data_IF_483402561592
#
_entry.id   IF_483402561592
#
_cell.length_a   1.000
_cell.length_b   1.000
_cell.length_c   1.000
_cell.angle_alpha   90.00
_cell.angle_beta   90.00
_cell.angle_gamma   90.00
#
_symmetry.space_group_name_H-M   'P 1'
#
loop_
_entity.id
_entity.type
_entity.pdbx_description
1 polymer ?
#
# COMPACT_ATOMS: atom_id res chain seq x y z
N UNK A 1 -0.32 5.66 2.56
CA UNK A 1 -1.15 5.24 2.35
C UNK A 1 -2.34 5.18 1.58
N UNK A 2 -2.78 4.26 0.49
CA UNK A 2 -4.01 4.47 -0.16
C UNK A 2 -4.11 3.23 -1.27
N UNK A 3 -5.12 2.89 -2.43
CA UNK A 3 -5.45 2.17 -3.06
C UNK A 3 -4.85 2.32 -4.16
N UNK A 4 -4.12 2.10 -4.82
CA UNK A 4 -3.17 1.83 -6.25
C UNK A 4 -3.96 1.16 -7.53
N UNK A 5 -4.58 1.27 -8.08
CA UNK A 5 -4.99 0.68 -9.16
C UNK A 5 -4.29 0.79 -10.40
N UNK A 6 -3.87 0.07 -11.11
CA UNK A 6 -3.26 -0.15 -12.52
C UNK A 6 -4.52 -0.74 -13.59
N UNK A 7 -4.89 -0.34 -14.71
CA UNK A 7 -5.73 -1.02 -15.90
C UNK A 7 -4.42 -0.65 -17.23
N UNK A 8 -4.13 -1.64 -17.53
CA UNK A 8 -3.46 -1.99 -18.39
C UNK A 8 -4.25 -2.74 -19.62
N UNK A 9 -3.75 -2.93 -21.07
CA UNK A 9 -4.51 -3.22 -21.69
C UNK A 9 -5.17 -2.46 -23.35
N UNK A 10 -5.96 -3.32 -23.54
CA UNK A 10 -6.48 -2.75 -25.37
C UNK A 10 -7.25 -2.02 -24.82
N UNK A 11 -7.67 -0.61 -25.72
CA UNK A 11 -8.75 0.29 -25.09
C UNK A 11 -9.74 0.10 -25.04
N UNK A 12 -10.21 -0.77 -25.98
CA UNK A 12 -11.59 -1.36 -26.20
C UNK A 12 -12.55 -1.90 -25.30
N UNK A 13 -12.13 -2.04 -24.51
CA UNK A 13 -12.76 -2.76 -22.90
C UNK A 13 -11.71 -2.27 -21.70
N UNK A 14 -10.99 -1.73 -21.72
CA UNK A 14 -10.34 -1.08 -20.54
C UNK A 14 -11.45 -0.03 -19.86
N UNK A 15 -12.09 0.85 -20.21
CA UNK A 15 -13.08 1.46 -19.40
C UNK A 15 -14.11 0.65 -18.94
N UNK A 16 -14.88 -0.35 -19.84
CA UNK A 16 -15.42 -1.64 -19.45
C UNK A 16 -14.83 -2.55 -18.14
N UNK A 17 -14.17 -2.80 -17.77
CA UNK A 17 -13.41 -3.33 -16.87
C UNK A 17 -13.07 -2.79 -15.55
N UNK A 18 -12.69 -1.28 -15.58
CA UNK A 18 -12.29 -0.24 -14.66
C UNK A 18 -13.79 -0.03 -13.92
N UNK A 19 -14.88 0.18 -14.92
CA UNK A 19 -16.33 0.25 -14.10
C UNK A 19 -16.62 -1.28 -13.60
N UNK A 20 -16.42 -2.46 -13.79
CA UNK A 20 -17.02 -3.45 -13.25
C UNK A 20 -16.30 -3.31 -11.58
N UNK A 21 -14.77 -3.04 -12.26
CA UNK A 21 -13.96 -3.24 -10.73
C UNK A 21 -14.54 -2.35 -9.72
N UNK A 22 -14.34 -0.98 -10.14
CA UNK A 22 -14.81 -0.11 -9.35
C UNK A 22 -16.51 0.18 -8.94
N UNK A 23 -16.82 -0.39 -9.56
CA UNK A 23 -18.40 -0.42 -8.96
C UNK A 23 -17.95 -1.82 -7.82
N UNK A 24 -17.79 -2.98 -8.37
CA UNK A 24 -17.36 -4.04 -7.21
C UNK A 24 -16.70 -3.41 -5.75
N UNK A 25 -15.55 -2.72 -6.03
CA UNK A 25 -15.11 -2.03 -4.85
C UNK A 25 -15.91 -1.40 -3.97
N UNK A 26 -17.11 -0.35 -4.47
CA UNK A 26 -18.13 0.53 -4.31
C UNK A 26 -19.09 -0.80 -3.32
N UNK A 27 -19.29 -1.56 -4.20
CA UNK A 27 -20.61 -2.66 -3.33
C UNK A 27 -20.53 -3.58 -2.60
N UNK A 28 -18.64 -3.63 -2.68
CA UNK A 28 -18.23 -4.98 -1.65
C UNK A 28 -18.72 -5.06 0.01
N UNK A 29 -19.45 -5.44 0.30
CA UNK A 29 -19.84 -5.59 1.79
C UNK A 29 -18.75 -6.04 2.94
N UNK A 30 -17.58 -6.33 1.91
CA UNK A 30 -16.50 -6.95 2.72
C UNK A 30 -16.57 -8.92 2.83
N UNK A 31 -15.39 -9.25 3.52
CA UNK A 31 -15.26 -10.65 3.46
C UNK A 31 -16.35 -11.33 3.91
N UNK A 32 -16.53 -12.67 3.77
CA UNK A 32 -17.09 -13.84 4.46
C UNK A 32 -16.12 -14.29 5.46
N UNK A 33 -16.46 -14.99 6.31
CA UNK A 33 -15.52 -15.52 7.64
C UNK A 33 -14.45 -16.36 7.08
N UNK A 34 -14.64 -17.19 6.10
CA UNK A 34 -13.68 -18.38 5.35
C UNK A 34 -12.60 -17.27 4.81
N UNK A 35 -13.36 -16.51 3.71
CA UNK A 35 -12.48 -15.54 3.11
C UNK A 35 -11.43 -14.88 4.14
N UNK A 36 -11.82 -14.19 5.17
CA UNK A 36 -11.15 -13.60 6.39
C UNK A 36 -10.00 -14.42 6.60
N UNK A 37 -10.65 -15.66 7.38
CA UNK A 37 -9.51 -16.27 8.18
C UNK A 37 -8.76 -16.78 6.79
N UNK A 38 -8.60 -17.00 5.36
CA UNK A 38 -7.72 -17.30 4.61
C UNK A 38 -7.18 -16.06 4.46
N UNK A 39 -7.32 -15.09 3.94
CA UNK A 39 -6.52 -14.30 4.19
C UNK A 39 -5.34 -13.69 5.16
N UNK A 40 -5.93 -13.65 6.12
CA UNK A 40 -5.39 -13.26 7.65
C UNK A 40 -4.00 -14.89 7.83
N UNK A 41 -4.75 -15.47 7.48
CA UNK A 41 -3.24 -16.54 7.19
C UNK A 41 -2.01 -16.48 6.45
N UNK A 42 -2.99 -16.08 5.00
CA UNK A 42 -2.09 -15.71 4.49
C UNK A 42 -0.61 -14.68 4.75
N UNK A 43 -1.41 -13.45 5.11
CA UNK A 43 -0.86 -12.13 5.95
C UNK A 43 0.17 -12.40 6.64
N UNK A 44 -0.43 -13.67 7.62
CA UNK A 44 0.57 -13.80 8.98
C UNK A 44 1.97 -14.84 8.58
N UNK A 45 1.54 -15.72 7.28
CA UNK A 45 2.74 -16.69 6.80
C UNK A 45 3.31 -15.56 6.22
N UNK A 46 3.04 -13.88 5.52
CA UNK A 46 3.89 -13.72 5.11
C UNK A 46 4.86 -12.87 5.83
N UNK A 47 4.32 -12.32 6.97
CA UNK A 47 5.14 -11.73 7.95
C UNK A 47 5.94 -12.37 8.62
N UNK A 48 5.43 -13.73 9.19
CA UNK A 48 6.57 -14.76 9.45
C UNK A 48 7.77 -14.76 8.45
N UNK A 49 7.75 -15.41 7.45
CA UNK A 49 8.45 -15.23 6.13
C UNK A 49 9.90 -14.02 6.03
N UNK A 50 9.14 -12.64 6.48
CA UNK A 50 10.50 -12.10 6.68
C UNK A 50 11.61 -11.96 7.20
N UNK A 51 11.22 -13.23 8.45
CA UNK A 51 12.88 -14.10 8.97
C UNK A 51 13.61 -14.76 8.06
N UNK A 52 13.29 -15.09 6.56
CA UNK A 52 13.53 -15.49 5.95
C UNK A 52 14.15 -14.78 5.01
N UNK A 53 13.94 -13.69 4.88
CA UNK A 53 14.70 -12.84 3.77
C UNK A 53 15.87 -12.52 3.57
N UNK A 54 16.31 -12.96 2.44
CA UNK A 54 18.23 -12.53 2.25
C UNK A 54 18.42 -11.02 3.03
N UNK A 55 20.10 -11.04 3.70
CA UNK A 55 20.40 -10.12 4.25
C UNK A 55 20.49 -8.50 3.49
N UNK A 56 21.19 -8.37 2.06
CA UNK A 56 20.52 -7.49 1.43
C UNK A 56 19.37 -6.44 1.56
N UNK A 57 18.13 -7.19 1.54
CA UNK A 57 16.61 -7.47 1.07
C UNK A 57 16.43 -6.84 2.97
N UNK A 58 17.20 -7.33 3.70
CA UNK A 58 16.67 -6.64 5.40
C UNK A 58 17.74 -5.23 5.91
N UNK A 59 18.51 -5.33 5.17
CA UNK A 59 19.31 -3.95 4.73
C UNK A 59 18.97 -2.73 4.13
N UNK A 60 18.08 -3.26 3.14
CA UNK A 60 17.46 -2.09 2.13
C UNK A 60 15.67 -1.53 2.81
N UNK A 61 15.34 -2.94 3.60
CA UNK A 61 14.12 -2.67 4.50
C UNK A 61 14.75 -1.44 5.56
N UNK A 62 15.58 -2.14 6.86
CA UNK A 62 15.63 -0.93 7.76
C UNK A 62 16.59 0.46 7.42
N UNK A 63 16.93 -0.11 6.09
CA UNK A 63 17.22 1.71 5.74
C UNK A 63 16.23 2.63 5.25
N UNK A 64 15.24 2.07 4.41
CA UNK A 64 13.83 2.77 4.30
C UNK A 64 13.60 2.73 5.52
N UNK A 65 12.61 2.38 6.47
CA UNK A 65 12.15 2.57 8.17
C UNK A 65 13.18 3.80 8.61
N UNK A 66 14.18 3.55 8.97
CA UNK A 66 14.98 4.88 9.39
C UNK A 66 15.32 6.08 9.12
N UNK A 67 15.17 5.89 7.04
CA UNK A 67 14.88 7.15 6.82
C UNK A 67 13.28 7.92 6.35
N UNK A 68 12.23 6.87 6.23
CA UNK A 68 11.14 7.44 5.84
C UNK A 68 10.26 7.52 7.03
N UNK A 69 8.87 8.58 6.93
CA UNK A 69 8.35 9.02 8.13
C UNK A 69 6.89 9.12 6.83
N UNK A 70 5.60 8.61 7.50
CA UNK A 70 5.74 7.71 8.41
C UNK A 70 6.03 6.18 7.54
N UNK A 71 6.79 5.31 8.43
CA UNK A 71 6.94 3.56 8.26
C UNK A 71 6.23 2.77 9.01
N UNK A 72 6.06 1.36 9.02
CA UNK A 72 5.67 1.08 9.76
C UNK A 72 6.18 -0.61 10.27
N UNK A 73 7.01 -0.88 11.47
CA UNK A 73 8.00 -2.05 11.40
C UNK A 73 7.41 -3.42 11.29
N UNK A 74 7.62 -4.14 11.01
CA UNK A 74 6.98 -5.45 10.95
C UNK A 74 7.21 -6.18 11.75
N UNK A 75 7.62 -5.70 13.19
CA UNK A 75 6.92 -6.54 14.40
C UNK A 75 5.82 -5.66 14.93
N UNK A 76 5.49 -4.58 14.67
CA UNK A 76 4.33 -3.53 14.91
C UNK A 76 3.36 -4.46 13.93
N UNK A 77 3.38 -4.43 12.39
CA UNK A 77 2.17 -5.23 11.69
C UNK A 77 2.57 -7.29 12.00
N UNK A 78 2.91 -7.09 12.69
CA UNK A 78 3.52 -8.74 13.44
C UNK A 78 2.24 -8.30 14.61
N UNK A 79 2.24 -7.96 15.49
CA UNK A 79 1.29 -7.39 16.72
C UNK A 79 0.06 -6.83 16.31
N UNK A 80 -0.09 -6.09 14.97
CA UNK A 80 -1.77 -6.11 14.67
C UNK A 80 -2.20 -7.38 13.96
N UNK A 81 -1.69 -7.47 13.21
CA UNK A 81 -2.05 -8.61 12.77
C UNK A 81 -2.46 -9.85 13.51
N UNK A 82 -2.03 -10.03 14.81
CA UNK A 82 -2.45 -11.00 15.44
C UNK A 82 -4.20 -10.73 15.93
N UNK A 83 -4.35 -9.64 16.22
CA UNK A 83 -5.95 -8.91 16.83
C UNK A 83 -6.57 -8.23 15.81
N UNK A 84 -6.22 -8.35 14.47
CA UNK A 84 -7.21 -8.00 13.68
C UNK A 84 -8.50 -8.63 13.93
N UNK A 85 -9.72 -8.20 13.44
CA UNK A 85 -11.06 -8.87 13.19
C UNK A 85 -11.67 -8.42 12.11
N UNK A 86 -12.50 -9.26 11.72
CA UNK A 86 -13.27 -9.56 11.17
C UNK A 86 -14.54 -7.97 10.66
N UNK A 87 -14.93 -7.18 12.18
CA UNK A 87 -15.62 -6.64 11.69
C UNK A 87 -14.80 -5.27 11.55
N UNK A 88 -13.45 -5.08 12.18
CA UNK A 88 -12.31 -4.09 12.10
C UNK A 88 -11.94 -3.86 10.54
N UNK A 89 -12.13 -4.91 9.63
CA UNK A 89 -11.82 -5.41 8.23
C UNK A 89 -13.12 -4.72 7.66
N UNK A 90 -14.39 -5.22 8.12
CA UNK A 90 -15.44 -4.49 7.40
C UNK A 90 -15.49 -3.04 7.36
N UNK A 91 -15.95 -2.73 8.81
CA UNK A 91 -15.73 -0.75 9.30
C UNK A 91 -14.84 -0.01 8.13
N UNK A 92 -13.46 -0.97 8.29
CA UNK A 92 -12.66 -0.03 7.62
C UNK A 92 -13.17 -0.51 5.99
N UNK A 93 -13.57 -0.94 5.41
CA UNK A 93 -14.21 -0.91 3.99
C UNK A 93 -14.95 0.17 3.90
N UNK A 94 -15.81 -0.28 4.87
CA UNK A 94 -16.78 0.86 4.61
C UNK A 94 -16.68 2.57 4.61
N UNK A 95 -16.17 2.74 5.84
CA UNK A 95 -15.07 3.85 5.70
C UNK A 95 -14.30 4.08 4.35
N UNK A 96 -13.99 3.54 3.11
CA UNK A 96 -13.40 3.57 2.05
C UNK A 96 -14.28 4.14 1.44
N UNK A 97 -15.33 3.46 1.14
CA UNK A 97 -16.72 4.15 0.51
C UNK A 97 -17.81 5.00 0.64
N UNK A 98 -17.14 5.40 1.84
CA UNK A 98 -18.21 6.62 2.39
C UNK A 98 -18.19 7.51 1.89
N UNK A 99 -19.18 8.31 0.57
CA UNK A 99 -19.06 8.91 -0.11
C UNK A 99 -19.01 10.62 0.62
N UNK A 100 -19.20 10.85 2.11
CA UNK A 100 -18.85 11.85 3.08
C UNK A 100 -17.62 11.76 3.52
N UNK A 101 -16.91 10.53 3.12
CA UNK A 101 -14.84 10.61 3.81
C UNK A 101 -14.63 11.22 2.41
N UNK A 102 -13.73 12.54 2.37
CA UNK A 102 -12.97 12.96 1.34
C UNK A 102 -12.14 12.38 0.90
N UNK A 103 -11.70 11.41 -0.03
CA UNK A 103 -10.59 10.50 -0.85
C UNK A 103 -10.16 11.69 -1.46
N UNK A 104 -8.54 11.75 -1.44
CA UNK A 104 -7.78 12.14 -2.67
C UNK A 104 -7.64 11.41 -3.82
N UNK A 105 -8.03 11.23 -4.98
CA UNK A 105 -7.61 10.89 -6.06
C UNK A 105 -6.89 11.50 -7.18
N UNK A 106 -5.35 10.74 -7.76
CA UNK A 106 -5.20 10.86 -8.71
C UNK A 106 -5.16 10.12 -9.82
N UNK A 107 -5.52 10.42 -11.43
CA UNK A 107 -5.04 9.40 -12.23
C UNK A 107 -4.15 9.83 -13.30
N UNK A 108 -3.66 8.47 -14.00
CA UNK A 108 -2.85 9.09 -14.91
C UNK A 108 -3.14 8.01 -15.93
N UNK A 109 -3.54 8.62 -17.32
CA UNK A 109 -3.90 8.39 -18.46
C UNK A 109 -3.48 8.31 -19.52
N UNK A 110 -2.32 7.33 -19.70
CA UNK A 110 -1.50 7.32 -21.11
C UNK A 110 -1.54 6.13 -22.16
N UNK A 111 -1.43 6.11 -23.78
CA UNK A 111 -1.85 5.15 -24.42
C UNK A 111 -2.41 6.00 -25.49
N UNK A 112 -3.37 5.27 -26.10
CA UNK A 112 -4.01 5.26 -27.70
C UNK A 112 -5.43 5.56 -26.89
N UNK A 113 -5.40 6.98 -26.26
CA UNK A 113 -7.27 7.09 -25.91
C UNK A 113 -7.60 8.66 -26.23
N UNK A 114 -8.60 8.38 -27.25
CA UNK A 114 -9.55 9.52 -27.69
C UNK A 114 -10.27 10.61 -26.82
N UNK A 115 -10.54 11.32 -27.22
CA UNK A 115 -11.36 12.49 -26.36
C UNK A 115 -13.15 11.93 -25.96
N UNK A 116 -13.30 10.94 -26.71
CA UNK A 116 -14.52 10.07 -25.91
C UNK A 116 -14.32 9.08 -24.46
N UNK A 117 -13.21 8.12 -25.23
CA UNK A 117 -12.25 7.69 -24.26
C UNK A 117 -11.98 8.32 -22.60
N UNK A 118 -11.70 9.16 -22.69
CA UNK A 118 -11.43 10.52 -21.70
C UNK A 118 -12.56 10.47 -20.34
N UNK A 119 -13.33 10.95 -21.79
CA UNK A 119 -14.99 11.17 -21.45
C UNK A 119 -15.47 10.07 -20.20
N UNK A 120 -15.60 9.06 -21.11
CA UNK A 120 -15.77 7.89 -20.08
C UNK A 120 -15.20 7.33 -18.94
N UNK A 121 -13.78 7.70 -19.02
CA UNK A 121 -12.95 7.06 -17.65
C UNK A 121 -12.99 8.32 -16.75
N UNK A 122 -13.64 9.54 -17.07
CA UNK A 122 -13.81 10.55 -16.15
C UNK A 122 -15.39 10.08 -15.35
N UNK A 123 -16.35 9.77 -16.35
CA UNK A 123 -17.47 9.27 -15.78
C UNK A 123 -17.25 8.22 -14.83
N UNK A 124 -16.01 7.42 -14.78
CA UNK A 124 -16.16 6.03 -13.99
C UNK A 124 -15.46 6.79 -12.31
N UNK A 125 -14.30 7.38 -12.83
CA UNK A 125 -13.89 8.44 -11.85
C UNK A 125 -14.70 8.82 -10.42
N UNK A 126 -15.77 9.68 -11.53
CA UNK A 126 -16.69 9.98 -10.80
C UNK A 126 -17.52 9.68 -9.97
N UNK A 127 -17.96 8.45 -9.87
CA UNK A 127 -18.65 7.39 -9.11
C UNK A 127 -18.07 6.89 -8.11
N UNK A 128 -16.31 7.56 -8.08
CA UNK A 128 -15.43 7.01 -6.46
C UNK A 128 -15.91 8.11 -5.70
N UNK A 129 -15.40 8.25 -4.25
CA UNK A 129 -15.61 8.72 -3.14
C UNK A 129 -14.71 9.79 -3.63
N UNK A 130 -14.04 10.14 -4.64
CA UNK A 130 -13.07 11.46 -4.87
C UNK A 130 -13.45 12.85 -4.38
N UNK A 131 -12.55 13.41 -3.82
CA UNK A 131 -13.33 14.74 -3.62
C UNK A 131 -11.77 15.65 -3.20
N UNK A 132 -11.72 16.82 -3.17
CA UNK A 132 -10.60 17.86 -2.92
C UNK A 132 -10.39 17.41 -1.04
N UNK A 133 -8.80 17.34 -1.17
CA UNK A 133 -8.43 17.69 -0.07
C UNK A 133 -7.31 18.70 0.18
N UNK A 134 -7.32 19.40 1.50
CA UNK A 134 -6.57 20.33 1.69
C UNK A 134 -5.29 19.78 1.44
N UNK A 135 -4.17 20.51 1.38
CA UNK A 135 -2.60 19.96 0.96
C UNK A 135 -2.20 19.51 2.26
N UNK A 136 -2.57 19.96 3.54
CA UNK A 136 -1.84 19.19 4.52
C UNK A 136 -2.59 18.00 5.17
N UNK A 137 -3.74 17.47 4.59
CA UNK A 137 -4.22 16.20 5.05
C UNK A 137 -4.15 15.39 3.88
N UNK A 138 -3.17 15.88 3.05
CA UNK A 138 -2.33 14.84 1.63
C UNK A 138 -1.89 14.37 2.91
N UNK A 139 -1.13 12.74 3.10
CA UNK A 139 -0.61 12.10 3.67
C UNK A 139 0.62 11.82 2.81
N UNK A 140 1.19 12.60 3.17
CA UNK A 140 3.19 12.67 2.74
C UNK A 140 4.03 11.82 3.41
N UNK A 141 4.88 11.10 2.74
CA UNK A 141 5.77 10.09 3.15
C UNK A 141 6.94 11.24 2.83
N UNK A 142 7.78 11.15 4.19
CA UNK A 142 8.98 12.35 3.96
C UNK A 142 10.00 11.51 4.05
N UNK A 143 11.31 12.43 3.77
CA UNK A 143 12.62 11.34 4.22
C UNK A 143 13.09 12.05 5.30
N UNK A 144 13.52 11.27 6.24
CA UNK A 144 13.92 11.77 7.51
C UNK A 144 15.78 12.47 6.73
N UNK A 145 15.92 13.60 7.48
CA UNK A 145 17.18 14.65 7.32
C UNK A 145 18.23 13.71 7.81
N UNK A 146 19.26 13.33 7.44
CA UNK A 146 20.47 12.91 8.29
C UNK A 146 21.32 14.03 8.65
N UNK A 147 21.86 13.89 9.65
CA UNK A 147 23.00 15.37 9.87
C UNK A 147 23.93 15.10 8.79
N UNK A 148 24.17 16.25 8.26
CA UNK A 148 25.85 16.58 7.49
C UNK A 148 26.85 16.19 8.13
N UNK A 149 27.74 15.79 7.14
CA UNK A 149 29.13 15.72 7.81
C UNK A 149 29.10 14.69 8.99
N UNK A 150 27.98 13.65 9.29
CA UNK A 150 28.21 12.90 10.29
C UNK A 150 28.21 10.96 9.75
N UNK A 151 29.29 10.05 9.65
CA UNK A 151 29.12 9.04 9.18
C UNK A 151 27.76 8.29 10.75
N UNK A 152 26.60 8.09 9.86
CA UNK A 152 25.51 7.19 10.72
C UNK A 152 25.60 5.86 10.53
N UNK A 153 25.61 4.88 11.45
CA UNK A 153 25.45 3.50 11.67
C UNK A 153 24.56 2.96 11.71
N UNK A 154 23.82 2.02 11.39
CA UNK A 154 22.42 1.06 11.85
C UNK A 154 22.83 -0.31 11.75
N UNK A 155 22.75 -0.94 13.21
CA UNK A 155 23.19 -2.55 12.57
C UNK A 155 21.66 -3.35 13.14
N UNK A 156 21.58 -4.66 12.79
CA UNK A 156 20.63 -4.96 13.35
C UNK A 156 21.07 -5.95 12.82
N UNK A 157 20.86 -7.32 14.00
CA UNK A 157 21.34 -8.75 14.02
C UNK A 157 20.33 -9.29 12.78
N UNK A 158 21.33 -10.58 12.29
CA UNK A 158 20.38 -11.37 11.19
C UNK A 158 18.83 -12.11 11.96
N UNK A 159 18.03 -11.97 11.50
CA UNK A 159 16.77 -12.81 12.42
C UNK A 159 16.98 -14.32 12.40
N UNK A 160 17.71 -14.85 10.82
CA UNK A 160 18.01 -15.79 10.75
C UNK A 160 18.82 -16.70 11.29
N UNK A 161 19.25 -16.88 12.39
CA UNK A 161 20.52 -17.72 13.19
C UNK A 161 21.19 -18.77 12.27
N UNK A 162 20.30 -19.18 11.26
CA UNK A 162 21.29 -20.34 10.30
C UNK A 162 22.00 -19.51 9.03
N UNK A 163 21.40 -18.86 9.10
CA UNK A 163 21.94 -17.71 8.15
C UNK A 163 23.78 -17.60 8.14
N UNK A 164 24.46 -17.03 7.22
CA UNK A 164 25.66 -17.07 7.62
C UNK A 164 26.17 -15.90 6.74
N UNK A 165 25.47 -14.84 6.38
CA UNK A 165 25.59 -14.13 5.09
C UNK A 165 25.29 -12.87 5.96
N UNK A 166 25.79 -11.88 5.37
CA UNK A 166 25.94 -10.76 6.41
C UNK A 166 25.71 -9.50 4.78
N UNK A 167 25.25 -8.79 5.14
CA UNK A 167 24.66 -7.42 3.53
C UNK A 167 25.06 -5.91 4.52
N UNK A 168 25.88 -4.84 4.12
CA UNK A 168 25.71 -3.57 4.26
C UNK A 168 25.57 -2.70 3.12
N UNK A 169 24.20 -1.61 3.24
CA UNK A 169 23.71 -0.79 2.40
C UNK A 169 24.58 0.20 3.02
N UNK A 170 25.02 0.92 1.96
CA UNK A 170 25.79 2.16 1.86
C UNK A 170 25.14 3.32 1.06
N UNK A 171 24.33 4.38 2.09
CA UNK A 171 23.58 5.68 1.31
C UNK A 171 24.22 6.81 1.33
N UNK A 172 24.39 7.71 -0.11
CA UNK A 172 25.19 8.95 0.05
C UNK A 172 24.38 9.83 -0.18
N UNK A 173 24.28 10.69 0.31
CA UNK A 173 23.69 12.10 0.25
C UNK A 173 24.29 13.33 -0.14
#
# INVERSE_FOLDING_TARGET
SGVLMTFTGYSERLVLLMEDVTQRIMEFDGPTPDEFERAVDVLRRELRSFDSMQPYALAGYYARLATTVPDFPVEFLREQGQSVTLEEVRRFGESLRDKKRRVFGQALLHGNLGPSDLAEVQRVLDGLPFGTLPRQDLMRVRLAQLPAGRDTLLVRPEPNPDNVNHALLCSYW
#
